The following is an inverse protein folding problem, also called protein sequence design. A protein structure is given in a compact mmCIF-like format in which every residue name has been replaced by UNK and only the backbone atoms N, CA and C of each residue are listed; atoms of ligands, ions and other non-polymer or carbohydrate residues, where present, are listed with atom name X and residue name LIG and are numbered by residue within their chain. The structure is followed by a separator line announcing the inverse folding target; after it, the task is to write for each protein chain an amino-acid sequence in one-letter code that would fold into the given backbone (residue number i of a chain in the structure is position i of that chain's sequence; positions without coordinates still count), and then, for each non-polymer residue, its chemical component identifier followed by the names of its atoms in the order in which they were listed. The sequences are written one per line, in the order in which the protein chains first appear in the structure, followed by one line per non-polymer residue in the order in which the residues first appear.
data_IF_129093525384
#
_entry.id   IF_129093525384
#
_cell.length_a   1.000
_cell.length_b   1.000
_cell.length_c   1.000
_cell.angle_alpha   90.00
_cell.angle_beta   90.00
_cell.angle_gamma   90.00
#
_symmetry.space_group_name_H-M   'P 1'
#
loop_
_entity.id
_entity.type
_entity.pdbx_description
1 polymer ?
#
# COMPACT_ATOMS: atom_id res chain seq x y z
N UNK A 1 -41.93 18.98 4.47
CA UNK A 1 -41.69 17.93 3.96
C UNK A 1 -40.51 18.21 2.96
N UNK A 2 -39.09 18.51 2.94
CA UNK A 2 -38.02 17.41 3.16
C UNK A 2 -37.30 16.86 1.94
N UNK A 3 -35.83 17.23 2.30
CA UNK A 3 -35.21 17.18 1.43
C UNK A 3 -34.69 15.99 1.20
N UNK A 4 -34.83 14.80 -0.04
CA UNK A 4 -34.16 13.91 -0.43
C UNK A 4 -33.09 14.34 -1.07
N UNK A 5 -32.15 14.54 -0.48
CA UNK A 5 -30.78 14.00 -1.06
C UNK A 5 -30.38 12.52 -1.65
N UNK A 6 -30.79 12.36 -2.50
CA UNK A 6 -30.31 11.46 -3.16
C UNK A 6 -28.87 11.34 -3.90
N UNK A 7 -27.90 11.22 -3.25
CA UNK A 7 -26.51 11.04 -3.73
C UNK A 7 -26.49 9.78 -4.30
N UNK A 8 -26.69 9.67 -5.42
CA UNK A 8 -26.70 8.58 -6.68
C UNK A 8 -25.10 8.56 -6.56
N UNK A 9 -24.33 7.40 -5.88
CA UNK A 9 -23.27 7.07 -6.12
C UNK A 9 -22.84 7.04 -7.85
N UNK A 10 -21.87 8.24 -7.47
CA UNK A 10 -21.53 8.33 -9.23
C UNK A 10 -21.20 7.30 -9.59
N UNK A 11 -21.80 6.48 -10.71
CA UNK A 11 -20.98 5.38 -11.85
C UNK A 11 -20.02 6.45 -12.59
N UNK A 12 -18.74 6.41 -12.01
CA UNK A 12 -17.86 7.67 -12.93
C UNK A 12 -17.42 7.03 -14.18
N UNK A 13 -18.10 7.61 -15.16
CA UNK A 13 -18.06 6.91 -16.38
C UNK A 13 -16.89 7.53 -16.72
N UNK A 14 -15.78 5.85 -16.25
CA UNK A 14 -14.34 6.23 -16.19
C UNK A 14 -14.44 6.82 -17.59
N UNK A 15 -13.29 7.82 -17.95
CA UNK A 15 -12.84 8.33 -19.17
C UNK A 15 -12.40 7.27 -19.69
N UNK A 16 -12.55 7.19 -20.95
CA UNK A 16 -11.79 6.21 -21.79
C UNK A 16 -9.81 5.92 -21.82
N UNK A 17 -9.69 6.97 -21.67
CA UNK A 17 -8.41 7.53 -21.48
C UNK A 17 -7.80 7.12 -19.89
N UNK A 18 -8.64 7.21 -18.75
CA UNK A 18 -8.57 6.21 -17.61
C UNK A 18 -7.75 4.77 -17.48
N UNK A 19 -9.68 4.23 -18.37
CA UNK A 19 -9.49 2.85 -18.87
C UNK A 19 -7.99 2.52 -19.54
N UNK A 20 -7.72 3.16 -20.58
CA UNK A 20 -6.51 3.01 -21.03
C UNK A 20 -5.17 2.74 -20.46
N UNK A 21 -4.92 3.90 -19.65
CA UNK A 21 -3.57 4.60 -18.56
C UNK A 21 -3.91 2.64 -17.97
N UNK A 22 -5.28 2.18 -17.55
CA UNK A 22 -5.05 0.71 -16.61
C UNK A 22 -4.51 -0.38 -17.28
N UNK A 23 -5.39 -0.70 -18.89
CA UNK A 23 -4.91 -1.52 -19.30
C UNK A 23 -3.56 -1.63 -19.70
N UNK A 24 -2.62 -0.51 -19.99
CA UNK A 24 -1.48 -0.59 -20.54
C UNK A 24 -0.48 -1.18 -19.19
N UNK A 25 -0.69 -0.29 -17.99
CA UNK A 25 0.17 -0.31 -16.91
C UNK A 25 -0.36 -2.08 -16.45
N UNK A 26 -1.36 -2.64 -16.59
CA UNK A 26 -1.81 -4.07 -16.21
C UNK A 26 -0.74 -4.76 -17.53
N UNK A 27 -0.97 -4.48 -18.94
CA UNK A 27 -0.03 -5.21 -19.75
C UNK A 27 1.32 -5.31 -19.33
N UNK A 28 1.89 -3.81 -19.27
CA UNK A 28 3.43 -4.21 -18.73
C UNK A 28 3.47 -5.02 -17.18
N UNK A 29 2.37 -4.78 -16.37
CA UNK A 29 3.25 -5.40 -14.63
C UNK A 29 2.60 -6.48 -14.71
N UNK A 30 1.72 -7.07 -15.45
CA UNK A 30 0.92 -8.45 -15.00
C UNK A 30 1.86 -9.23 -14.46
N UNK A 31 3.06 -9.56 -15.15
CA UNK A 31 3.87 -10.62 -14.88
C UNK A 31 4.81 -10.48 -13.49
N UNK A 32 4.90 -9.07 -12.90
CA UNK A 32 5.64 -8.71 -12.09
C UNK A 32 5.03 -8.80 -10.90
N UNK A 33 3.90 -8.73 -11.25
CA UNK A 33 2.79 -8.53 -9.74
C UNK A 33 2.82 -7.31 -9.30
N UNK A 34 3.53 -6.16 -9.70
CA UNK A 34 3.63 -4.76 -9.37
C UNK A 34 3.84 -3.48 -10.65
N UNK A 35 3.22 -2.35 -9.84
CA UNK A 35 3.59 -1.29 -10.46
C UNK A 35 3.74 -0.09 -9.82
N UNK A 36 5.52 0.30 -10.15
CA UNK A 36 5.88 1.72 -9.51
C UNK A 36 4.64 3.50 -9.44
N UNK A 37 4.81 3.73 -8.52
CA UNK A 37 4.43 4.86 -8.75
C UNK A 37 5.18 6.09 -9.71
N UNK A 38 6.35 5.96 -10.01
CA UNK A 38 6.84 6.50 -11.41
C UNK A 38 5.93 6.12 -12.86
N UNK A 39 6.35 5.01 -12.65
CA UNK A 39 5.92 3.79 -13.69
C UNK A 39 4.26 4.76 -14.32
N UNK A 40 3.48 4.64 -13.17
CA UNK A 40 2.08 5.05 -13.58
C UNK A 40 2.19 6.96 -13.76
N UNK A 41 3.39 7.81 -13.03
CA UNK A 41 3.62 8.80 -13.68
C UNK A 41 3.97 9.38 -14.71
N UNK A 42 4.69 7.85 -15.69
CA UNK A 42 5.35 8.32 -16.97
C UNK A 42 3.90 7.75 -18.10
N UNK A 43 3.04 7.37 -17.22
CA UNK A 43 1.62 6.52 -18.15
C UNK A 43 1.22 7.61 -18.50
N UNK A 44 0.89 8.32 -17.16
CA UNK A 44 -0.26 9.28 -16.71
C UNK A 44 0.50 11.05 -17.77
N UNK A 45 2.16 10.99 -17.61
CA UNK A 45 2.45 11.76 -18.77
C UNK A 45 1.97 12.64 -18.55
N UNK A 46 1.22 13.51 -19.60
CA UNK A 46 0.47 15.14 -19.54
C UNK A 46 -0.95 14.76 -19.28
N UNK A 47 -1.73 13.65 -19.43
CA UNK A 47 -3.03 13.90 -18.80
C UNK A 47 -3.34 14.25 -18.05
N UNK A 48 -4.14 15.17 -18.23
CA UNK A 48 -4.77 16.04 -16.96
C UNK A 48 -5.87 14.88 -16.12
N UNK A 49 -5.31 14.27 -15.16
CA UNK A 49 -5.58 13.00 -13.99
C UNK A 49 -6.09 13.61 -12.86
N UNK A 50 -7.01 13.66 -12.26
CA UNK A 50 -7.73 14.48 -10.98
C UNK A 50 -6.95 12.90 -9.98
N UNK A 51 -6.72 13.59 -8.47
CA UNK A 51 -6.47 12.48 -7.31
C UNK A 51 -7.78 11.49 -7.14
N UNK A 52 -8.68 11.78 -7.72
CA UNK A 52 -9.77 11.04 -7.56
C UNK A 52 -9.89 9.32 -8.73
N UNK A 53 -9.27 10.27 -9.85
CA UNK A 53 -8.71 9.26 -10.80
C UNK A 53 -7.81 8.68 -10.47
N UNK A 54 -6.79 9.17 -10.51
CA UNK A 54 -5.23 8.52 -9.53
C UNK A 54 -5.64 7.39 -8.38
N UNK A 55 -6.50 7.78 -7.53
CA UNK A 55 -7.23 6.92 -6.30
C UNK A 55 -8.05 5.56 -7.53
N UNK A 56 -9.02 5.53 -8.42
CA UNK A 56 -9.56 4.44 -9.23
C UNK A 56 -8.45 3.93 -9.68
N UNK A 57 -7.22 4.74 -10.41
CA UNK A 57 -6.34 3.54 -11.28
C UNK A 57 -5.65 2.61 -10.30
N UNK A 58 -5.32 3.25 -8.94
CA UNK A 58 -4.74 2.02 -8.07
C UNK A 58 -5.65 0.87 -7.69
N UNK A 59 -6.85 1.19 -7.54
CA UNK A 59 -7.75 0.19 -6.86
C UNK A 59 -8.04 -0.24 -8.02
N UNK A 60 -8.43 -0.37 -9.24
CA UNK A 60 -8.42 -0.82 -9.98
C UNK A 60 -7.27 -2.08 -10.48
N UNK A 61 -6.14 -1.33 -10.40
CA UNK A 61 -4.94 -2.27 -10.35
C UNK A 61 -4.80 -3.09 -8.97
N UNK A 62 -5.30 -2.61 -8.14
CA UNK A 62 -5.18 -3.20 -6.87
C UNK A 62 -5.86 -4.74 -6.76
N UNK A 63 -7.34 -4.52 -7.77
CA UNK A 63 -8.12 -5.45 -7.75
C UNK A 63 -7.94 -6.78 -8.68
N UNK A 64 -7.21 -6.38 -9.58
CA UNK A 64 -6.58 -7.20 -10.68
C UNK A 64 -5.46 -7.81 -10.11
N UNK A 65 -5.23 -7.88 -8.76
CA UNK A 65 -4.13 -8.18 -8.42
C UNK A 65 -2.66 -7.97 -7.93
N UNK A 66 -2.15 -6.99 -9.19
CA UNK A 66 -1.13 -6.34 -8.60
C UNK A 66 -0.84 -5.24 -7.40
N UNK A 67 -0.21 -4.67 -7.00
CA UNK A 67 0.49 -3.72 -5.92
C UNK A 67 0.94 -2.71 -6.48
N UNK A 68 0.50 -1.63 -6.48
CA UNK A 68 1.15 -0.40 -6.30
C UNK A 68 2.03 -0.09 -5.18
N UNK A 69 3.37 0.71 -5.36
CA UNK A 69 3.90 1.22 -4.86
C UNK A 69 5.17 0.82 -4.61
N UNK A 70 6.28 1.70 -4.03
CA UNK A 70 7.38 1.29 -3.94
C UNK A 70 7.97 -0.09 -3.28
N UNK A 71 8.49 -0.64 -3.94
CA UNK A 71 9.13 -2.46 -3.44
C UNK A 71 9.64 -2.41 -2.22
N UNK A 72 9.85 -2.45 -0.94
CA UNK A 72 10.43 -2.85 -0.07
C UNK A 72 11.70 -3.35 0.00
N UNK A 73 12.45 -2.43 0.12
CA UNK A 73 13.93 -2.73 -0.16
C UNK A 73 14.36 -3.71 1.22
N UNK A 74 15.72 -4.82 0.64
CA UNK A 74 16.42 -5.62 1.64
C UNK A 74 16.72 -5.01 3.38
N UNK A 75 16.95 -3.78 3.10
CA UNK A 75 17.21 -3.47 4.67
C UNK A 75 15.92 -3.10 5.40
N UNK A 76 14.98 -2.60 4.71
CA UNK A 76 13.81 -2.56 5.23
C UNK A 76 13.02 -3.67 5.98
N UNK A 77 13.00 -4.67 4.70
CA UNK A 77 12.92 -6.44 5.48
C UNK A 77 13.63 -6.65 6.30
N UNK A 78 14.80 -6.07 6.49
CA UNK A 78 15.60 -6.85 7.59
C UNK A 78 15.45 -6.03 9.24
N UNK A 79 14.73 -4.84 8.81
CA UNK A 79 14.18 -3.92 9.69
C UNK A 79 13.21 -4.20 10.02
N UNK A 80 12.61 -4.51 9.36
CA UNK A 80 10.61 -5.26 9.81
C UNK A 80 10.94 -6.55 10.65
N UNK A 81 11.68 -7.79 9.96
CA UNK A 81 12.21 -9.05 10.93
C UNK A 81 12.96 -8.65 12.67
N UNK A 82 13.53 -7.21 12.57
CA UNK A 82 13.90 -6.95 13.88
C UNK A 82 12.86 -6.62 14.95
N UNK A 83 12.41 -5.52 14.41
CA UNK A 83 11.03 -5.11 14.76
C UNK A 83 10.01 -5.83 14.96
N UNK A 84 9.71 -6.67 14.73
CA UNK A 84 8.57 -7.90 14.50
C UNK A 84 8.85 -8.70 15.40
N UNK A 85 10.61 -9.33 15.63
CA UNK A 85 11.29 -10.36 16.86
C UNK A 85 11.03 -9.55 18.18
N UNK A 86 11.63 -8.16 17.94
CA UNK A 86 11.30 -7.53 19.37
C UNK A 86 10.48 -7.68 19.79
N UNK A 87 8.91 -7.11 19.20
CA UNK A 87 7.74 -6.65 19.25
C UNK A 87 7.55 -8.51 20.25
N UNK A 88 7.91 -9.40 19.77
CA UNK A 88 7.18 -10.81 20.00
C UNK A 88 7.93 -11.15 21.13
N UNK A 89 9.04 -11.31 21.33
CA UNK A 89 9.87 -11.35 22.47
C UNK A 89 9.10 -10.37 23.88
N UNK A 90 8.99 -9.07 23.63
CA UNK A 90 8.57 -8.15 24.77
C UNK A 90 7.17 -8.56 25.48
N UNK A 91 6.22 -8.79 24.20
CA UNK A 91 4.82 -9.45 24.70
C UNK A 91 5.29 -10.70 25.42
N UNK A 92 5.69 -11.59 25.08
CA UNK A 92 5.77 -13.24 25.71
C UNK A 92 6.60 -12.21 27.23
N UNK A 93 7.74 -11.43 27.30
CA UNK A 93 8.05 -11.09 28.64
C UNK A 93 7.40 -10.15 29.75
N UNK A 94 6.60 -9.23 29.07
CA UNK A 94 5.27 -8.25 29.81
C UNK A 94 4.37 -8.72 29.69
N UNK A 95 3.66 -9.99 29.37
CA UNK A 95 2.33 -10.29 29.30
C UNK A 95 1.54 -9.66 28.83
N UNK A 96 1.46 -8.17 28.10
CA UNK A 96 0.99 -7.20 27.69
C UNK A 96 1.69 -7.05 26.12
N UNK A 97 0.80 -6.19 25.26
CA UNK A 97 1.09 -5.76 24.02
C UNK A 97 2.45 -4.79 24.13
N UNK A 98 3.56 -4.83 24.12
CA UNK A 98 4.43 -3.26 24.18
C UNK A 98 4.11 -1.96 23.38
N UNK A 99 4.57 -1.24 24.16
CA UNK A 99 3.86 0.04 23.09
C UNK A 99 5.35 0.25 21.96
N UNK A 100 5.07 1.09 21.14
CA UNK A 100 6.46 1.63 20.17
C UNK A 100 7.24 1.83 20.89
N UNK A 101 7.62 2.89 21.76
CA UNK A 101 8.59 3.51 22.78
C UNK A 101 9.21 2.29 23.10
N UNK A 102 8.98 1.19 23.66
CA UNK A 102 9.52 -0.24 24.34
C UNK A 102 10.46 -0.92 23.14
N UNK A 103 9.51 -1.39 22.47
CA UNK A 103 10.00 -1.78 20.67
C UNK A 103 11.21 -1.09 20.45
N UNK A 104 11.18 0.40 19.94
CA UNK A 104 12.56 1.22 19.47
C UNK A 104 13.71 0.98 20.18
N UNK A 105 13.55 1.11 21.97
CA UNK A 105 14.88 0.59 22.68
C UNK A 105 14.87 -0.69 22.43
N UNK A 106 14.25 -1.98 22.53
CA UNK A 106 14.67 -3.04 22.19
C UNK A 106 15.10 -3.75 21.16
N UNK A 107 14.82 -2.91 20.17
CA UNK A 107 15.36 -3.31 18.46
C UNK A 107 16.04 -2.15 17.84
N UNK A 108 16.59 -1.29 18.92
CA UNK A 108 17.79 -0.09 18.23
C UNK A 108 17.21 0.68 17.27
N UNK A 109 16.14 0.48 17.04
CA UNK A 109 15.67 1.79 15.85
C UNK A 109 14.40 3.02 16.75
N UNK A 110 14.68 3.85 15.47
CA UNK A 110 13.76 5.23 16.13
C UNK A 110 12.56 5.08 15.59
N UNK A 111 11.23 5.35 17.17
CA UNK A 111 10.05 5.38 16.47
C UNK A 111 9.53 5.29 15.72
N UNK A 112 9.68 6.32 14.91
CA UNK A 112 9.23 6.41 12.98
C UNK A 112 9.41 4.86 12.12
N UNK A 113 10.23 4.50 12.45
CA UNK A 113 10.58 3.60 11.77
C UNK A 113 9.87 2.16 12.50
N UNK A 114 10.18 2.10 13.53
CA UNK A 114 9.05 1.16 14.35
C UNK A 114 7.72 0.95 13.84
N UNK A 115 7.27 2.34 13.60
CA UNK A 115 6.02 2.03 13.23
C UNK A 115 5.62 2.11 12.07
N UNK A 116 6.33 2.43 10.67
CA UNK A 116 6.06 1.74 9.56
C UNK A 116 6.60 0.46 9.53
N UNK A 117 7.70 -0.16 10.31
CA UNK A 117 7.30 -1.74 9.81
C UNK A 117 6.58 -2.60 10.79
N UNK A 118 5.24 -2.28 11.66
CA UNK A 118 5.04 -2.76 12.37
C UNK A 118 3.27 -2.27 10.93
N UNK A 119 2.84 -1.45 10.95
CA UNK A 119 2.03 -1.24 9.81
C UNK A 119 2.17 -1.81 8.60
N UNK A 120 3.34 -1.96 7.72
CA UNK A 120 3.53 -3.21 6.87
C UNK A 120 3.52 -4.64 7.33
N UNK A 121 3.77 -5.23 8.74
CA UNK A 121 3.66 -6.24 9.21
C UNK A 121 2.42 -6.37 9.82
N UNK A 122 1.10 -5.62 9.44
CA UNK A 122 -0.47 -5.52 9.84
C UNK A 122 -1.12 -5.82 8.90
N UNK A 123 -0.31 -5.28 7.14
CA UNK A 123 -0.91 -5.52 5.99
C UNK A 123 -0.91 -6.92 5.72
N UNK A 124 -2.27 -7.69 5.65
CA UNK A 124 -2.15 -9.06 4.87
C UNK A 124 -1.70 -8.82 3.33
N UNK A 125 -0.61 -8.33 3.01
CA UNK A 125 -0.44 -9.10 1.34
C UNK A 125 0.94 -9.94 2.19
N UNK A 126 0.45 -10.88 2.34
CA UNK A 126 1.81 -12.15 1.67
C UNK A 126 1.20 -12.79 0.65
N UNK A 127 1.62 -12.17 -0.59
CA UNK A 127 2.04 -12.90 -1.33
C UNK A 127 2.93 -14.23 -1.78
N UNK A 128 2.50 -15.19 -1.51
CA UNK A 128 3.90 -16.08 -1.68
C UNK A 128 3.58 -16.87 -2.83
N UNK A 129 4.90 -16.24 -3.64
CA UNK A 129 4.97 -16.77 -4.94
C UNK A 129 5.88 -17.91 -4.57
N UNK A 130 5.38 -18.72 -5.13
CA UNK A 130 6.04 -20.33 -5.43
C UNK A 130 6.42 -20.49 -6.90
#
# INVERSE_FOLDING_TARGET
MGADGAWTCQNLDVRPVIQSIIDELYARHHESGRVDLNDIAEIIGTHHVSYEEVDHIVDRLEAQGLVVGEPIDADEVTVMKRVLGAARSLRASLGRNPTITEIALSSGHPAHVVRRALERGVSPRVVRSY
#
